data_IF_730061577891
#
_entry.id   IF_730061577891
#
_cell.length_a   1.000
_cell.length_b   1.000
_cell.length_c   1.000
_cell.angle_alpha   90.00
_cell.angle_beta   90.00
_cell.angle_gamma   90.00
#
_symmetry.space_group_name_H-M   'P 1'
#
loop_
_entity.id
_entity.type
_entity.pdbx_description
1 polymer ?
#
# COMPACT_ATOMS: atom_id res chain seq x y z
N UNK A 1 -38.02 -35.24 -5.44
CA UNK A 1 -37.40 -34.43 -3.81
C UNK A 1 -36.54 -33.25 -4.25
N UNK A 2 -36.60 -32.10 -5.10
CA UNK A 2 -35.37 -31.45 -5.62
C UNK A 2 -34.79 -30.61 -4.17
N UNK A 3 -33.62 -31.06 -4.32
CA UNK A 3 -32.74 -29.98 -3.12
C UNK A 3 -32.15 -29.55 -4.08
N UNK A 4 -32.19 -27.93 -4.32
CA UNK A 4 -31.57 -27.19 -4.75
C UNK A 4 -31.04 -26.45 -3.68
N UNK A 5 -29.85 -27.41 -3.64
CA UNK A 5 -28.59 -26.32 -2.58
C UNK A 5 -28.35 -25.11 -2.74
N UNK A 6 -28.86 -24.19 -1.90
CA UNK A 6 -28.88 -22.68 -1.96
C UNK A 6 -27.19 -23.22 -1.81
N UNK A 7 -26.53 -22.80 -3.12
CA UNK A 7 -25.39 -22.29 -2.90
C UNK A 7 -25.34 -21.12 -1.61
N UNK A 8 -24.35 -21.35 -0.53
CA UNK A 8 -24.16 -20.04 -0.18
C UNK A 8 -23.19 -19.56 -1.11
N UNK A 9 -23.47 -18.66 -1.98
CA UNK A 9 -22.41 -17.53 -2.60
C UNK A 9 -22.57 -16.71 -0.94
N UNK A 10 -21.34 -17.02 -0.59
CA UNK A 10 -20.58 -16.22 0.47
C UNK A 10 -20.29 -14.95 -0.03
N UNK A 11 -20.75 -13.92 -0.54
CA UNK A 11 -20.62 -12.76 -0.70
C UNK A 11 -19.67 -11.94 0.47
N UNK A 12 -18.51 -11.39 -0.10
CA UNK A 12 -17.86 -10.94 0.95
C UNK A 12 -18.41 -9.60 0.30
N UNK A 13 -18.88 -9.45 1.11
CA UNK A 13 -18.97 -7.53 0.89
C UNK A 13 -17.67 -6.64 1.38
N UNK A 14 -17.40 -5.95 0.77
CA UNK A 14 -16.52 -5.13 0.67
C UNK A 14 -16.32 -4.10 1.19
N UNK A 15 -16.37 -3.35 1.64
CA UNK A 15 -16.12 -1.49 2.10
C UNK A 15 -15.51 -0.51 1.55
N UNK A 16 -15.76 -0.45 -0.07
CA UNK A 16 -15.22 0.22 -0.78
C UNK A 16 -14.74 1.39 -0.19
N UNK A 17 -15.61 2.26 0.59
CA UNK A 17 -14.90 3.27 1.30
C UNK A 17 -13.92 3.19 2.53
N UNK A 18 -13.85 2.16 3.02
CA UNK A 18 -12.72 1.86 4.22
C UNK A 18 -11.59 1.51 3.63
N UNK A 19 -11.76 1.02 1.96
CA UNK A 19 -10.47 0.30 1.88
C UNK A 19 -9.75 1.49 0.78
N UNK A 20 -10.55 2.70 0.62
CA UNK A 20 -10.31 3.70 -0.12
C UNK A 20 -9.62 4.87 0.86
N UNK A 21 -10.23 4.79 2.08
CA UNK A 21 -9.52 5.25 3.20
C UNK A 21 -8.31 4.65 4.00
N UNK A 22 -7.90 3.29 3.58
CA UNK A 22 -6.78 2.57 3.93
C UNK A 22 -5.55 2.69 2.77
N UNK A 23 -6.58 2.87 1.21
CA UNK A 23 -5.50 3.15 0.55
C UNK A 23 -4.48 4.54 0.66
N UNK A 24 -5.59 5.45 0.98
CA UNK A 24 -5.08 6.88 1.84
C UNK A 24 -4.05 6.84 2.76
N UNK A 25 -4.07 6.26 3.62
CA UNK A 25 -3.84 5.92 4.71
C UNK A 25 -1.98 5.30 4.58
N UNK A 26 -2.39 4.51 3.35
CA UNK A 26 -0.82 3.92 2.79
C UNK A 26 -0.09 4.49 2.24
N UNK A 27 -1.10 5.73 0.96
CA UNK A 27 0.14 6.40 0.16
C UNK A 27 0.71 7.60 1.65
N UNK A 28 0.00 8.42 2.49
CA UNK A 28 0.53 8.82 3.75
C UNK A 28 1.82 8.51 4.54
N UNK A 29 1.53 6.70 4.71
CA UNK A 29 2.82 6.31 4.97
C UNK A 29 4.32 6.03 4.33
N UNK A 30 3.85 5.86 3.41
CA UNK A 30 5.00 6.10 2.09
C UNK A 30 5.42 7.25 2.38
N UNK A 31 4.61 8.53 2.21
CA UNK A 31 5.60 9.74 1.99
C UNK A 31 6.07 10.27 3.60
N UNK A 32 5.72 9.84 4.45
CA UNK A 32 6.93 9.38 5.69
C UNK A 32 7.59 8.90 5.56
N UNK A 33 7.64 7.60 5.30
CA UNK A 33 9.05 6.89 5.12
C UNK A 33 9.71 7.30 4.13
N UNK A 34 9.59 8.03 3.13
CA UNK A 34 9.89 8.84 2.24
C UNK A 34 10.87 10.06 2.95
N UNK A 35 9.83 10.91 3.36
CA UNK A 35 10.90 11.59 4.25
C UNK A 35 11.99 11.28 4.99
N UNK A 36 11.90 10.19 5.93
CA UNK A 36 12.90 9.99 6.38
C UNK A 36 14.30 8.93 5.85
N UNK A 37 13.94 8.30 4.64
CA UNK A 37 14.95 8.21 3.88
C UNK A 37 15.75 9.13 3.37
N UNK A 38 15.37 10.46 2.89
CA UNK A 38 15.96 11.89 2.68
C UNK A 38 16.31 12.43 3.69
N UNK A 39 16.12 12.48 5.19
CA UNK A 39 16.49 12.86 6.49
C UNK A 39 18.06 11.88 6.51
N UNK A 40 17.97 10.54 6.36
CA UNK A 40 19.12 9.96 6.53
C UNK A 40 20.41 10.01 5.56
N UNK A 41 19.85 10.97 3.86
CA UNK A 41 20.53 11.30 2.41
C UNK A 41 21.22 12.59 3.22
N UNK A 42 20.26 13.43 3.66
CA UNK A 42 21.33 14.55 4.12
C UNK A 42 22.15 14.75 5.16
N UNK A 43 21.62 13.94 6.30
CA UNK A 43 22.43 13.82 7.51
C UNK A 43 23.34 12.42 7.61
N UNK A 44 24.61 12.28 6.29
CA UNK A 44 25.48 11.19 6.45
C UNK A 44 26.06 11.88 7.02
N UNK A 45 27.11 10.26 8.20
CA UNK A 45 27.69 10.37 8.95
C UNK A 45 29.18 9.58 7.96
N UNK A 46 30.11 9.31 7.80
CA UNK A 46 31.03 8.63 7.53
C UNK A 46 32.41 9.22 8.00
N UNK A 47 33.53 8.61 7.61
CA UNK A 47 34.50 8.28 7.74
C UNK A 47 35.56 9.89 8.50
N UNK A 48 35.50 10.72 7.15
CA UNK A 48 35.81 12.09 7.44
C UNK A 48 35.04 13.14 8.41
N UNK A 49 33.81 12.57 9.27
CA UNK A 49 33.30 12.80 10.56
C UNK A 49 33.76 12.47 11.73
N UNK A 50 33.99 11.06 11.37
CA UNK A 50 34.49 10.23 12.82
C UNK A 50 36.05 10.53 13.36
N UNK A 51 36.61 11.45 12.28
CA UNK A 51 38.15 11.81 12.97
C UNK A 51 39.22 10.67 12.72
N UNK A 52 40.30 11.02 12.71
CA UNK A 52 41.49 9.80 12.27
C UNK A 52 41.20 8.45 13.16
N UNK A 53 40.95 8.54 14.29
CA UNK A 53 41.27 7.68 14.77
C UNK A 53 39.96 6.22 14.90
N UNK A 54 38.84 6.88 14.11
CA UNK A 54 37.75 6.10 13.49
C UNK A 54 37.22 5.94 12.86
N UNK A 55 38.04 6.81 11.77
CA UNK A 55 38.02 6.52 9.92
C UNK A 55 36.88 4.98 9.64
N UNK A 56 37.36 3.71 10.20
CA UNK A 56 36.74 2.46 9.84
C UNK A 56 35.51 2.76 10.18
N UNK A 57 35.19 2.89 11.76
CA UNK A 57 33.96 3.20 12.48
C UNK A 57 33.05 3.74 11.55
N UNK A 58 32.92 5.35 11.10
CA UNK A 58 32.73 6.22 10.21
C UNK A 58 32.20 5.92 9.12
N UNK A 59 32.78 4.71 8.39
CA UNK A 59 32.66 4.11 7.13
C UNK A 59 31.44 2.94 7.47
N UNK A 60 32.10 2.26 8.87
CA UNK A 60 30.49 1.25 8.92
C UNK A 60 29.29 1.76 9.15
N UNK A 61 28.97 3.43 9.71
CA UNK A 61 27.81 3.58 10.11
C UNK A 61 27.48 4.19 8.93
N UNK A 62 28.67 4.75 8.00
CA UNK A 62 27.86 5.03 6.37
C UNK A 62 26.78 4.11 5.92
N UNK A 63 27.65 3.11 5.68
CA UNK A 63 27.38 1.81 5.04
C UNK A 63 25.70 1.50 5.54
N UNK A 64 26.15 1.24 6.73
CA UNK A 64 24.93 1.03 7.63
C UNK A 64 23.41 2.21 6.94
N UNK A 65 23.72 3.40 7.55
CA UNK A 65 22.96 3.97 7.12
C UNK A 65 22.54 4.35 5.32
N UNK A 66 23.33 4.04 4.71
CA UNK A 66 22.75 4.14 3.05
C UNK A 66 22.01 2.23 3.29
N UNK A 67 22.27 1.29 3.40
CA UNK A 67 21.33 0.10 3.39
C UNK A 67 19.94 -0.16 4.44
N UNK A 68 20.07 1.15 5.42
CA UNK A 68 18.73 1.46 6.10
C UNK A 68 17.38 2.46 5.13
N UNK A 69 18.61 3.54 4.09
CA UNK A 69 17.92 4.46 3.50
C UNK A 69 17.28 3.85 2.12
N UNK A 70 18.00 2.25 1.64
CA UNK A 70 17.68 1.77 0.57
C UNK A 70 16.49 0.84 1.07
N UNK A 71 16.38 0.60 2.06
CA UNK A 71 15.30 -0.28 3.48
C UNK A 71 13.84 0.39 3.11
N UNK A 72 14.57 1.53 3.37
CA UNK A 72 13.13 2.86 3.51
C UNK A 72 12.75 2.87 2.00
N UNK A 73 13.14 3.15 1.08
CA UNK A 73 12.64 3.26 -0.15
C UNK A 73 12.01 2.40 -0.75
N UNK A 74 12.56 1.06 -0.60
CA UNK A 74 11.85 -0.48 -0.54
C UNK A 74 9.91 -0.22 0.06
N UNK A 75 10.34 0.24 1.08
CA UNK A 75 8.81 -0.24 2.03
C UNK A 75 8.16 0.91 1.61
N UNK A 76 8.30 2.08 1.03
CA UNK A 76 7.84 3.46 0.22
C UNK A 76 7.03 2.86 -0.42
N UNK A 77 8.01 2.17 -1.69
CA UNK A 77 7.69 1.71 -3.10
C UNK A 77 6.09 0.41 -2.40
N UNK A 78 6.89 -0.22 -1.53
CA UNK A 78 5.88 -1.57 -1.64
C UNK A 78 4.21 -1.20 -1.00
N UNK A 79 4.63 0.00 -0.12
CA UNK A 79 3.31 0.79 0.83
C UNK A 79 2.35 1.48 -0.55
N UNK A 80 3.20 2.36 -1.40
CA UNK A 80 2.34 2.93 -2.68
C UNK A 80 1.63 1.76 -3.75
N UNK A 81 2.56 0.89 -4.15
CA UNK A 81 2.00 -0.48 -4.99
C UNK A 81 0.84 -1.27 -3.85
N UNK A 82 0.85 -1.44 -2.35
CA UNK A 82 -0.37 -2.06 -1.92
C UNK A 82 -1.66 -0.95 -2.51
N UNK A 83 -1.33 0.59 -2.09
CA UNK A 83 -2.08 1.55 -2.19
C UNK A 83 -3.09 1.54 -3.62
N UNK A 84 -2.26 1.22 -4.74
CA UNK A 84 -2.52 0.77 -5.78
C UNK A 84 -3.16 0.48 -6.05
N UNK A 85 -2.71 -0.88 -5.83
CA UNK A 85 -3.91 -2.42 -5.65
C UNK A 85 -5.26 -2.22 -5.08
N UNK A 86 -4.95 -1.47 -3.91
CA UNK A 86 -6.53 -1.26 -3.01
C UNK A 86 -7.44 -0.29 -4.04
N UNK A 87 -6.86 0.87 -4.64
CA UNK A 87 -7.37 1.56 -5.29
C UNK A 87 -8.15 0.63 -6.80
N UNK A 88 -7.58 -0.22 -7.07
CA UNK A 88 -8.03 -0.97 -8.23
C UNK A 88 -9.13 -1.65 -8.08
N UNK A 89 -9.00 -2.13 -7.12
CA UNK A 89 -10.01 -3.23 -6.26
C UNK A 89 -11.36 -2.27 -5.77
N UNK A 90 -11.60 -1.27 -5.21
CA UNK A 90 -12.33 -0.15 -5.45
C UNK A 90 -13.17 0.18 -6.96
N UNK A 91 -12.29 0.17 -7.75
CA UNK A 91 -13.06 0.38 -8.99
C UNK A 91 -13.56 -0.90 -9.41
N UNK A 92 -12.59 -2.35 -9.58
CA UNK A 92 -13.50 -3.21 -9.89
C UNK A 92 -14.51 -3.85 -9.16
N UNK A 93 -14.70 -3.67 -7.22
CA UNK A 93 -16.04 -3.95 -7.04
C UNK A 93 -17.31 -2.66 -7.28
N UNK A 94 -16.90 -1.31 -7.63
CA UNK A 94 -17.97 -0.42 -8.44
C UNK A 94 -18.80 -0.62 -9.40
N UNK A 95 -17.53 -1.23 -10.59
CA UNK A 95 -18.32 -1.46 -11.59
C UNK A 95 -18.89 -2.85 -11.83
N UNK A 96 -18.92 -3.79 -10.93
CA UNK A 96 -19.55 -5.12 -10.38
C UNK A 96 -20.69 -4.91 -10.07
N UNK A 97 -20.48 -3.64 -8.59
CA UNK A 97 -22.35 -3.32 -8.14
C UNK A 97 -23.13 -2.84 -9.36
N UNK A 98 -22.10 -2.07 -9.96
CA UNK A 98 -23.46 -0.97 -10.77
C UNK A 98 -23.89 -2.13 -11.70
N UNK A 99 -23.41 -2.85 -12.30
CA UNK A 99 -23.17 -3.78 -13.57
C UNK A 99 -24.69 -4.59 -12.75
N UNK A 100 -24.05 -5.25 -11.60
CA UNK A 100 -25.24 -6.00 -10.97
C UNK A 100 -26.62 -5.08 -10.83
N UNK A 101 -26.79 -3.70 -10.53
CA UNK A 101 -27.58 -3.19 -10.25
C UNK A 101 -28.44 -2.94 -11.58
N UNK A 102 -27.81 -2.66 -12.40
CA UNK A 102 -28.58 -2.71 -14.00
C UNK A 102 -29.01 -3.84 -14.12
N UNK A 103 -28.68 -4.91 -13.97
CA UNK A 103 -29.17 -6.29 -14.42
C UNK A 103 -30.47 -6.22 -13.07
N UNK A 104 -30.97 -6.07 -12.03
CA UNK A 104 -31.61 -6.30 -11.05
C UNK A 104 -32.57 -4.84 -11.88
N UNK A 105 -32.34 -3.97 -12.33
CA UNK A 105 -33.50 -2.90 -12.82
C UNK A 105 -34.07 -3.10 -13.53
N UNK A 106 -33.85 -4.27 -14.54
CA UNK A 106 -33.80 -4.37 -15.79
C UNK A 106 -34.88 -6.01 -15.82
N UNK A 107 -34.33 -6.49 -14.64
CA UNK A 107 -35.31 -7.42 -14.21
C UNK A 107 -36.64 -7.35 -13.59
N UNK A 108 -36.39 -6.41 -12.76
CA UNK A 108 -37.76 -5.84 -11.86
C UNK A 108 -39.05 -4.66 -12.26
N UNK A 109 -38.54 -4.40 -13.61
CA UNK A 109 -39.14 -3.42 -14.78
C UNK A 109 -39.62 -4.86 -15.61
N UNK A 110 -39.78 -5.52 -15.67
CA UNK A 110 -40.17 -6.82 -16.54
C UNK A 110 -41.33 -7.69 -15.81
N UNK A 111 -41.99 -6.65 -14.89
CA UNK A 111 -42.84 -7.79 -13.59
C UNK A 111 -43.87 -6.48 -13.78
#
# INVERSE_FOLDING_TARGET
MTESARQASGSVVVDSGALSALAGKLKQSAGSIGNQAKGIQAHTFGAAQAGMQYGNHGKKINEGLVRIESWLLQWQDASNALADAMGQSVVIIGTTDAASAQKVASTGSAK
#
